data_IF_711985144909
#
_entry.id   IF_711985144909
#
_cell.length_a   1.000
_cell.length_b   1.000
_cell.length_c   1.000
_cell.angle_alpha   90.00
_cell.angle_beta   90.00
_cell.angle_gamma   90.00
#
_symmetry.space_group_name_H-M   'P 1'
#
loop_
_entity.id
_entity.type
_entity.pdbx_description
1 polymer ?
#
# COMPACT_ATOMS: atom_id res chain seq x y z
N UNK A 1 11.48 -8.39 13.21
CA UNK A 1 10.42 -8.35 14.44
C UNK A 1 8.99 -7.62 13.69
N UNK A 2 7.59 -7.66 14.27
CA UNK A 2 6.51 -7.42 13.56
C UNK A 2 6.77 -5.75 13.90
N UNK A 3 6.20 -5.26 13.01
CA UNK A 3 6.20 -3.75 13.68
C UNK A 3 4.82 -3.71 13.46
N UNK A 4 4.15 -2.83 14.76
CA UNK A 4 3.18 -2.63 15.49
C UNK A 4 3.02 -1.33 14.84
N UNK A 5 1.54 -0.93 14.88
CA UNK A 5 1.05 0.12 14.19
C UNK A 5 -0.52 0.62 14.80
N UNK A 6 -0.64 1.67 15.12
CA UNK A 6 -1.56 2.21 16.09
C UNK A 6 -2.79 2.12 15.13
N UNK A 7 -3.75 1.46 15.59
CA UNK A 7 -5.43 1.56 15.13
C UNK A 7 -6.04 2.59 15.94
N UNK A 8 -6.75 3.04 15.42
CA UNK A 8 -7.83 4.40 15.85
C UNK A 8 -8.85 4.77 15.00
N UNK A 9 -9.62 5.44 15.45
CA UNK A 9 -11.00 5.78 14.42
C UNK A 9 -10.69 7.20 13.94
N UNK A 10 -11.49 6.99 12.45
CA UNK A 10 -11.52 8.56 12.20
C UNK A 10 -12.97 8.71 11.61
N UNK A 11 -13.21 9.79 12.08
CA UNK A 11 -15.05 9.61 11.90
C UNK A 11 -16.05 8.38 11.89
N UNK A 12 -16.64 7.79 11.19
CA UNK A 12 -16.82 6.17 11.79
C UNK A 12 -16.51 5.60 10.95
N UNK A 13 -14.97 5.38 10.95
CA UNK A 13 -14.33 4.31 9.98
C UNK A 13 -13.08 3.91 10.88
N UNK A 14 -12.73 2.60 10.79
CA UNK A 14 -11.47 2.50 11.47
C UNK A 14 -10.25 2.56 10.88
N UNK A 15 -8.77 2.79 11.39
CA UNK A 15 -7.97 3.56 10.79
C UNK A 15 -6.71 2.87 11.22
N UNK A 16 -5.78 2.48 10.23
CA UNK A 16 -4.61 2.30 11.12
C UNK A 16 -3.44 3.08 10.79
N UNK A 17 -2.33 3.54 11.52
CA UNK A 17 -1.17 4.75 11.28
C UNK A 17 -0.40 3.78 11.08
N UNK A 18 0.05 4.49 9.37
CA UNK A 18 1.43 3.64 8.76
C UNK A 18 2.76 4.21 9.35
N UNK A 19 3.55 3.80 9.81
CA UNK A 19 5.18 4.03 10.43
C UNK A 19 5.40 4.62 8.73
N UNK A 20 6.13 5.71 8.92
CA UNK A 20 6.96 6.22 8.11
C UNK A 20 7.87 5.50 6.62
N UNK A 21 8.06 4.63 7.27
CA UNK A 21 8.48 3.26 6.31
C UNK A 21 7.93 2.48 5.33
N UNK A 22 6.28 2.57 5.90
CA UNK A 22 5.45 1.76 5.10
C UNK A 22 4.29 2.71 4.49
N UNK A 23 4.49 3.75 4.33
CA UNK A 23 3.70 4.97 3.85
C UNK A 23 3.84 5.03 2.07
N UNK A 24 2.59 4.75 1.49
CA UNK A 24 2.37 5.02 0.10
C UNK A 24 2.46 6.28 -0.69
N UNK A 25 2.80 6.08 -1.58
CA UNK A 25 3.32 7.41 -2.31
C UNK A 25 1.99 7.67 -3.38
N UNK A 26 0.38 7.02 -2.92
CA UNK A 26 -0.56 6.96 -4.28
C UNK A 26 -1.55 7.56 -3.07
N UNK A 27 -2.83 8.27 -4.02
CA UNK A 27 -4.44 8.40 -3.28
C UNK A 27 -4.91 7.27 -2.70
N UNK A 28 -4.72 5.96 -3.55
CA UNK A 28 -5.26 4.96 -3.10
C UNK A 28 -4.94 3.62 -3.09
N UNK A 29 -5.27 2.82 -2.45
CA UNK A 29 -5.04 1.22 -1.92
C UNK A 29 -6.11 0.42 -2.33
N UNK A 30 -5.78 -0.65 -2.83
CA UNK A 30 -6.68 -2.01 -3.17
C UNK A 30 -6.59 -2.58 -1.65
N UNK A 31 -7.60 -3.40 -1.48
CA UNK A 31 -7.50 -3.83 -0.22
C UNK A 31 -7.76 -5.41 -0.72
N UNK A 32 -6.95 -6.50 -0.43
CA UNK A 32 -7.37 -8.33 -0.14
C UNK A 32 -7.27 -8.52 0.91
N UNK A 33 -8.05 -9.86 1.29
CA UNK A 33 -7.98 -10.74 2.93
C UNK A 33 -7.30 -11.88 2.70
N UNK A 34 -6.78 -11.99 3.00
CA UNK A 34 -5.84 -13.64 2.69
C UNK A 34 -6.12 -14.68 4.11
N UNK A 35 -6.75 -14.95 4.76
CA UNK A 35 -6.81 -15.66 6.22
C UNK A 35 -7.40 -14.20 7.10
N UNK A 36 -6.16 -14.63 8.08
CA UNK A 36 -6.22 -13.27 9.09
C UNK A 36 -5.53 -12.31 8.39
N UNK A 37 -5.16 -11.94 7.15
CA UNK A 37 -3.79 -10.64 6.60
C UNK A 37 -4.62 -9.96 5.93
N UNK A 38 -4.39 -8.92 6.04
CA UNK A 38 -4.86 -8.15 5.32
C UNK A 38 -3.75 -7.42 4.19
N UNK A 39 -3.55 -7.37 3.15
CA UNK A 39 -2.90 -6.90 1.88
C UNK A 39 -3.36 -5.89 1.24
N UNK A 40 -2.50 -5.17 2.00
CA UNK A 40 -2.52 -3.41 0.78
C UNK A 40 -1.71 -3.45 -0.37
N UNK A 41 -2.30 -2.68 -1.47
CA UNK A 41 -1.43 -3.02 -3.18
C UNK A 41 -1.83 -1.31 -3.23
N UNK A 42 -0.70 -0.55 -3.78
CA UNK A 42 -0.74 0.74 -4.27
C UNK A 42 -2.13 0.40 -5.85
N UNK A 43 -2.93 1.57 -5.74
CA UNK A 43 -3.73 1.57 -6.72
C UNK A 43 -3.37 2.01 -7.75
N UNK A 44 -2.71 1.64 -8.66
CA UNK A 44 -2.67 1.99 -10.22
C UNK A 44 -3.98 2.93 -10.53
N UNK A 45 -4.25 3.98 -10.82
CA UNK A 45 -5.71 4.46 -11.89
C UNK A 45 -4.53 4.43 -13.34
N UNK A 46 -5.52 2.76 -14.20
CA UNK A 46 -5.04 2.84 -15.58
C UNK A 46 -4.51 3.76 -16.34
N UNK A 47 -3.80 4.84 -16.19
CA UNK A 47 -3.57 5.43 -17.67
C UNK A 47 -2.47 4.48 -18.58
N UNK A 48 -1.56 3.37 -17.79
CA UNK A 48 -1.10 2.51 -18.59
C UNK A 48 -1.22 1.14 -18.00
N UNK A 49 -1.81 0.22 -18.64
CA UNK A 49 -1.65 -1.16 -17.97
C UNK A 49 0.03 -1.62 -17.75
N UNK A 50 0.48 -2.18 -16.76
CA UNK A 50 1.58 -2.78 -16.54
C UNK A 50 2.46 -1.70 -16.55
N UNK A 51 2.22 -0.62 -15.31
CA UNK A 51 3.14 0.08 -14.98
C UNK A 51 3.94 -0.30 -13.80
N UNK A 52 3.57 -1.43 -12.92
CA UNK A 52 4.36 -2.20 -11.86
C UNK A 52 5.47 -2.84 -12.78
N UNK A 53 5.60 -3.50 -13.88
CA UNK A 53 6.13 -4.23 -14.88
C UNK A 53 7.29 -3.57 -15.15
N UNK A 54 6.87 -1.87 -15.66
CA UNK A 54 7.61 -1.20 -16.37
C UNK A 54 9.03 -0.38 -15.33
N UNK A 55 8.10 -0.02 -13.57
CA UNK A 55 9.23 -0.54 -12.76
C UNK A 55 9.95 -1.12 -12.32
N UNK A 56 9.59 -2.29 -12.58
CA UNK A 56 10.20 -3.86 -12.58
C UNK A 56 11.49 -3.42 -13.40
N UNK A 57 11.25 -3.38 -14.56
CA UNK A 57 12.56 -3.37 -15.50
C UNK A 57 13.02 -1.83 -15.92
N UNK A 58 12.93 -0.98 -15.15
CA UNK A 58 13.78 0.27 -15.50
C UNK A 58 15.06 -0.48 -15.04
N UNK A 59 16.25 0.12 -15.59
CA UNK A 59 17.58 -0.15 -15.42
C UNK A 59 17.98 0.65 -13.86
N UNK A 60 18.17 -0.42 -12.68
CA UNK A 60 18.75 0.23 -11.56
C UNK A 60 19.43 1.15 -11.36
N UNK A 61 18.89 2.06 -10.98
CA UNK A 61 20.11 3.30 -10.64
C UNK A 61 21.00 2.70 -9.54
N UNK A 62 22.02 2.67 -9.81
CA UNK A 62 23.09 2.58 -8.92
C UNK A 62 23.40 3.87 -7.92
#
# INVERSE_FOLDING_TARGET
MPHLARVFHSGKSQAVRLLKEFRFNVERVEIAQEGDALILRPHVEAGEPWSSLKAALAPGHE
#
